data_IF_273410167918
#
_entry.id   IF_273410167918
#
_cell.length_a   1.000
_cell.length_b   1.000
_cell.length_c   1.000
_cell.angle_alpha   90.00
_cell.angle_beta   90.00
_cell.angle_gamma   90.00
#
_symmetry.space_group_name_H-M   'P 1'
#
loop_
_entity.id
_entity.type
_entity.pdbx_description
1 polymer ?
#
# COMPACT_ATOMS: atom_id res chain seq x y z
N UNK A 1 6.49 -0.89 -11.74
CA UNK A 1 6.96 -2.15 -11.46
C UNK A 1 5.86 -2.72 -10.79
N UNK A 2 5.50 -4.14 -10.84
CA UNK A 2 4.36 -5.48 -10.46
C UNK A 2 4.86 -4.96 -8.77
N UNK A 3 3.17 -4.66 -7.99
CA UNK A 3 3.48 -4.65 -6.57
C UNK A 3 2.37 -5.08 -5.90
N UNK A 4 2.72 -5.50 -4.44
CA UNK A 4 0.67 -5.40 -4.02
C UNK A 4 1.06 -4.56 -2.85
N UNK A 5 -0.45 -4.19 -2.67
CA UNK A 5 -0.63 -3.36 -1.65
C UNK A 5 -1.37 -3.90 -0.53
N UNK A 6 -0.82 -4.23 0.99
CA UNK A 6 -0.94 -4.98 1.93
C UNK A 6 -0.70 -4.62 3.42
N UNK A 7 -1.73 -4.70 4.12
CA UNK A 7 -1.68 -3.83 5.69
C UNK A 7 -1.40 -2.86 5.92
N UNK A 8 -1.36 -2.02 4.46
CA UNK A 8 -0.54 -0.24 4.62
C UNK A 8 0.76 -0.34 3.92
N UNK A 9 1.44 -1.73 3.70
CA UNK A 9 2.77 -1.79 3.03
C UNK A 9 2.77 -2.17 1.54
N UNK A 10 3.50 -1.35 0.86
CA UNK A 10 3.77 -1.39 -0.36
C UNK A 10 4.79 -2.53 -0.84
N UNK A 11 4.58 -3.85 -1.45
CA UNK A 11 5.41 -4.87 -1.45
C UNK A 11 5.91 -4.92 -2.88
N UNK A 12 6.87 -4.57 -3.45
CA UNK A 12 7.08 -4.70 -4.87
C UNK A 12 7.52 -6.35 -4.92
N UNK A 13 6.97 -6.99 -6.16
CA UNK A 13 6.81 -8.10 -6.77
C UNK A 13 7.52 -7.99 -8.08
N UNK A 14 8.09 -9.62 -8.44
CA UNK A 14 8.41 -9.88 -9.87
C UNK A 14 6.94 -10.18 -10.96
N UNK A 15 7.30 -10.33 -12.07
CA UNK A 15 5.68 -10.39 -12.81
C UNK A 15 5.33 -12.03 -12.44
N UNK A 16 6.75 -12.61 -12.32
CA UNK A 16 6.06 -14.34 -12.23
C UNK A 16 5.27 -14.71 -10.59
N UNK A 17 5.32 -13.49 -9.96
CA UNK A 17 4.89 -13.89 -8.54
C UNK A 17 3.43 -13.27 -8.55
N UNK A 18 3.15 -11.79 -9.79
CA UNK A 18 2.56 -11.37 -9.69
C UNK A 18 0.94 -12.41 -10.50
N UNK A 19 1.55 -13.22 -11.05
CA UNK A 19 0.45 -14.42 -11.58
C UNK A 19 0.10 -15.13 -10.34
N UNK A 20 1.01 -15.70 -9.68
CA UNK A 20 1.10 -16.60 -8.77
C UNK A 20 0.00 -15.88 -7.45
N UNK A 21 -0.07 -14.78 -6.99
CA UNK A 21 -0.71 -14.09 -6.30
C UNK A 21 -2.12 -13.95 -6.85
N UNK A 22 -2.25 -13.63 -8.12
CA UNK A 22 -3.67 -13.18 -8.78
C UNK A 22 -4.34 -14.84 -8.69
N UNK A 23 -3.74 -15.80 -9.45
CA UNK A 23 -4.92 -17.13 -9.24
C UNK A 23 -4.87 -17.88 -7.92
N UNK A 24 -3.71 -17.20 -7.08
CA UNK A 24 -3.52 -18.17 -5.69
C UNK A 24 -4.79 -17.34 -5.04
N UNK A 25 -5.03 -15.93 -4.64
CA UNK A 25 -5.82 -15.17 -4.46
C UNK A 25 -7.42 -15.76 -4.76
N UNK A 26 -7.62 -15.71 -6.01
CA UNK A 26 -8.72 -16.37 -6.67
C UNK A 26 -8.90 -17.60 -6.64
N UNK A 27 -8.02 -18.46 -6.07
CA UNK A 27 -8.42 -19.71 -5.94
C UNK A 27 -8.66 -19.86 -4.19
N UNK A 28 -8.08 -19.46 -3.34
CA UNK A 28 -8.66 -18.91 -2.19
C UNK A 28 -9.93 -18.71 -1.94
N UNK A 29 -10.03 -17.31 -2.15
CA UNK A 29 -11.69 -16.72 -2.44
C UNK A 29 -12.47 -17.51 -2.79
N UNK A 30 -12.40 -18.35 -3.86
CA UNK A 30 -13.36 -19.29 -4.31
C UNK A 30 -13.46 -20.54 -3.45
N UNK A 31 -12.54 -20.98 -2.71
CA UNK A 31 -12.55 -22.11 -1.95
C UNK A 31 -13.12 -21.35 -0.11
N UNK A 32 -12.93 -20.14 -0.18
CA UNK A 32 -12.76 -19.67 1.35
C UNK A 32 -11.76 -20.41 2.50
N UNK A 33 -10.80 -19.95 1.58
CA UNK A 33 -9.50 -20.78 2.69
C UNK A 33 -8.59 -19.30 2.51
N UNK A 34 -7.80 -19.95 3.48
CA UNK A 34 -6.31 -18.69 3.63
C UNK A 34 -5.31 -19.03 2.63
N UNK A 35 -4.90 -17.98 2.03
CA UNK A 35 -3.85 -17.89 1.00
C UNK A 35 -2.39 -17.34 1.40
N UNK A 36 -1.63 -18.25 1.24
CA UNK A 36 -0.58 -18.23 2.13
C UNK A 36 1.10 -18.57 1.16
N UNK A 37 1.72 -17.34 0.70
CA UNK A 37 2.76 -17.40 0.04
C UNK A 37 3.82 -16.56 0.51
N UNK A 38 4.99 -17.24 -0.32
CA UNK A 38 6.24 -16.50 0.05
C UNK A 38 6.64 -15.43 -1.05
N UNK A 39 7.00 -14.15 -0.81
CA UNK A 39 7.40 -13.23 -1.68
C UNK A 39 8.60 -12.65 -1.31
N UNK A 40 9.43 -12.47 -2.49
CA UNK A 40 10.29 -11.91 -2.55
C UNK A 40 10.50 -10.35 -3.75
N UNK A 41 10.71 -9.37 -2.52
CA UNK A 41 11.04 -8.34 -2.99
C UNK A 41 12.20 -8.03 -4.28
N UNK A 42 11.61 -7.26 -4.85
CA UNK A 42 12.72 -6.95 -6.20
C UNK A 42 14.10 -6.10 -6.08
N UNK A 43 14.12 -5.46 -4.28
CA UNK A 43 15.48 -5.17 -3.58
C UNK A 43 16.16 -6.50 -2.77
N UNK A 44 15.59 -7.71 -2.66
CA UNK A 44 15.78 -9.03 -1.97
C UNK A 44 15.44 -8.68 -1.09
N UNK A 45 14.51 -8.73 -0.32
CA UNK A 45 13.76 -8.70 0.81
C UNK A 45 12.43 -9.57 0.67
N UNK A 46 12.58 -10.51 1.67
CA UNK A 46 11.16 -11.92 1.55
C UNK A 46 10.46 -11.47 2.32
N UNK A 47 8.82 -11.79 2.18
CA UNK A 47 7.86 -11.12 3.08
C UNK A 47 7.04 -12.32 2.99
N UNK A 48 6.04 -12.64 4.25
CA UNK A 48 5.53 -14.14 3.89
C UNK A 48 3.62 -13.25 3.87
N UNK A 49 2.87 -13.47 2.68
CA UNK A 49 1.91 -12.75 2.56
C UNK A 49 0.73 -13.84 3.07
N UNK A 50 -0.06 -13.46 3.84
CA UNK A 50 -1.01 -14.35 4.87
C UNK A 50 -2.18 -13.62 4.76
N UNK A 51 -3.45 -14.06 3.61
CA UNK A 51 -4.30 -13.42 2.60
C UNK A 51 -5.54 -14.44 3.64
N UNK A 52 -6.47 -13.35 3.48
CA UNK A 52 -8.28 -14.40 4.47
C UNK A 52 -9.11 -13.54 3.40
N UNK A 53 -10.04 -14.66 2.59
CA UNK A 53 -11.16 -13.71 1.94
C UNK A 53 -11.73 -12.66 3.22
N UNK A 54 -12.01 -11.28 2.25
CA UNK A 54 -12.42 -10.45 2.28
C UNK A 54 -11.12 -9.73 3.06
N UNK A 55 -10.07 -10.02 3.24
CA UNK A 55 -8.91 -8.92 3.76
C UNK A 55 -8.88 -7.47 2.25
N UNK A 56 -8.57 -6.68 2.60
CA UNK A 56 -8.36 -5.82 1.45
C UNK A 56 -6.93 -6.14 1.04
N UNK A 57 -6.66 -6.32 -0.63
CA UNK A 57 -5.96 -6.52 -0.77
C UNK A 57 -5.38 -5.78 -2.09
N UNK A 58 -4.40 -4.93 -2.43
CA UNK A 58 -4.33 -4.17 -3.92
C UNK A 58 -3.34 -5.12 -5.20
N UNK A 59 -3.29 -5.50 -6.08
CA UNK A 59 -2.04 -6.37 -6.16
C UNK A 59 -2.33 -5.82 -8.05
N UNK A 60 -1.44 -4.99 -8.40
CA UNK A 60 -1.11 -4.09 -9.58
C UNK A 60 -0.03 -4.42 -10.47
N UNK A 61 0.27 -4.49 -11.74
CA UNK A 61 1.29 -4.89 -12.99
C UNK A 61 1.42 -3.02 -13.21
N UNK A 62 1.40 -2.32 -13.00
CA UNK A 62 1.67 -0.76 -13.16
C UNK A 62 1.87 -0.45 -11.95
N UNK A 63 3.19 0.60 -12.02
CA UNK A 63 3.30 1.88 -10.87
C UNK A 63 1.91 2.35 -10.83
N UNK A 64 1.40 2.08 -9.60
CA UNK A 64 0.47 3.30 -9.54
C UNK A 64 1.14 4.39 -9.16
N UNK A 65 0.65 5.60 -9.65
CA UNK A 65 0.87 6.94 -9.81
C UNK A 65 0.89 7.51 -8.67
N UNK A 66 2.00 7.95 -7.69
CA UNK A 66 1.46 8.70 -6.64
C UNK A 66 -0.27 9.62 -6.84
N UNK A 67 -0.59 9.46 -5.50
CA UNK A 67 -1.89 10.43 -6.28
C UNK A 67 -1.45 12.00 -6.03
N UNK A 68 -2.21 12.35 -7.68
CA UNK A 68 -2.20 13.70 -8.06
C UNK A 68 -1.75 14.51 -6.46
N UNK A 69 -1.15 15.65 -6.05
CA UNK A 69 -1.55 16.18 -4.94
C UNK A 69 -2.84 17.15 -5.57
N UNK A 70 -4.17 16.56 -5.17
CA UNK A 70 -4.98 17.53 -5.24
C UNK A 70 -4.68 18.98 -4.45
N UNK A 71 -4.30 19.69 -5.13
CA UNK A 71 -4.33 20.88 -4.32
C UNK A 71 -6.16 21.25 -3.47
N UNK A 72 -5.38 21.78 -2.24
CA UNK A 72 -6.31 22.10 -1.11
C UNK A 72 -7.29 23.07 -1.78
N UNK A 73 -8.73 23.23 -1.92
CA UNK A 73 -9.18 24.10 -2.68
C UNK A 73 -8.84 25.25 -1.79
N UNK A 74 -8.84 26.55 -2.33
CA UNK A 74 -8.47 27.99 -1.17
C UNK A 74 -10.25 28.05 -0.56
N UNK A 75 -10.08 27.17 0.57
CA UNK A 75 -10.83 27.61 1.40
C UNK A 75 -11.20 29.41 2.05
N UNK A 76 -10.46 29.99 1.69
CA UNK A 76 -10.22 31.52 2.06
C UNK A 76 -11.84 32.12 1.36
N UNK A 77 -12.05 31.61 0.50
CA UNK A 77 -13.15 32.22 -0.23
C UNK A 77 -14.67 32.13 0.96
N UNK A 78 -14.59 30.62 1.83
CA UNK A 78 -15.68 29.78 2.37
C UNK A 78 -15.50 30.86 3.74
N UNK A 79 -14.34 31.81 4.40
CA UNK A 79 -14.17 32.02 5.26
C UNK A 79 -13.78 31.23 6.51
N UNK A 80 -13.19 30.02 6.31
CA UNK A 80 -12.71 28.86 6.65
C UNK A 80 -10.96 28.80 7.02
N UNK A 81 -10.84 29.67 7.65
CA UNK A 81 -8.97 29.49 8.59
C UNK A 81 -8.42 28.50 8.41
N UNK A 82 -7.34 28.26 7.71
CA UNK A 82 -6.69 26.82 7.76
C UNK A 82 -6.36 26.56 9.29
N UNK A 83 -6.58 25.43 9.61
CA UNK A 83 -5.93 24.92 10.84
C UNK A 83 -4.57 25.18 11.19
N UNK A 84 -4.31 25.80 12.69
CA UNK A 84 -2.75 25.96 12.80
C UNK A 84 -2.83 25.24 12.88
N UNK A 85 -0.82 25.41 12.17
CA UNK A 85 0.24 24.55 11.79
C UNK A 85 0.41 23.57 13.18
N UNK A 86 0.70 22.55 13.02
CA UNK A 86 0.48 21.60 14.60
C UNK A 86 1.90 22.14 14.86
N UNK A 87 2.48 22.45 16.02
CA UNK A 87 3.53 23.11 16.68
C UNK A 87 4.80 22.15 16.34
N UNK A 88 5.61 22.67 15.20
CA UNK A 88 6.69 21.85 15.25
C UNK A 88 7.24 21.37 15.73
N UNK A 89 7.34 20.48 16.57
CA UNK A 89 8.17 19.28 17.82
C UNK A 89 9.54 19.77 17.56
N UNK A 90 10.18 20.78 18.07
CA UNK A 90 11.94 21.12 18.03
C UNK A 90 12.64 19.60 18.52
N UNK A 91 12.68 18.79 17.75
CA UNK A 91 13.80 17.86 18.07
C UNK A 91 15.29 17.98 18.26
N UNK A 92 15.04 18.37 19.86
CA UNK A 92 15.95 18.43 20.85
C UNK A 92 17.00 17.15 20.69
N UNK A 93 18.03 17.85 19.65
CA UNK A 93 19.10 17.22 19.70
C UNK A 93 20.04 17.33 20.65
N UNK A 94 20.18 16.76 22.01
CA UNK A 94 20.94 16.51 22.87
C UNK A 94 22.30 16.03 22.82
N UNK A 95 23.44 16.15 23.00
CA UNK A 95 24.67 15.97 23.46
C UNK A 95 24.97 15.52 24.74
#
# INVERSE_FOLDING_TARGET
MPHIVYAGQRIAITSQQLVEVKDGLRAAATEGTVFETYLAGGDGAGFWLLWTPGAPIVVSDADVPPLPEIPWPDLSALGLGLPPEPPQQQRRVGF
#
